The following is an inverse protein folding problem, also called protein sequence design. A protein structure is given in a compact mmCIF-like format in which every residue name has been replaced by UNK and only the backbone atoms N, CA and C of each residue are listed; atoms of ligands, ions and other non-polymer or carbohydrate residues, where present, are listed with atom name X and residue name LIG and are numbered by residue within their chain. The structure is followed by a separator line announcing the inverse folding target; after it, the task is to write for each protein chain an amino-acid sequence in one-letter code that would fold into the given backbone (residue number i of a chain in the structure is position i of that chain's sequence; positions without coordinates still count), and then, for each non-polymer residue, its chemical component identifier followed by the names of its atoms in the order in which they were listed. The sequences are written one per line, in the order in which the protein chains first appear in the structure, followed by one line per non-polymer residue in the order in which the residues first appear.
data_IF_079687473050
#
_entry.id   IF_079687473050
#
_cell.length_a   1.000
_cell.length_b   1.000
_cell.length_c   1.000
_cell.angle_alpha   90.00
_cell.angle_beta   90.00
_cell.angle_gamma   90.00
#
_symmetry.space_group_name_H-M   'P 1'
#
loop_
_entity.id
_entity.type
_entity.pdbx_description
1 polymer ?
#
# COMPACT_ATOMS: atom_id res chain seq x y z
N UNK A 1 -26.98 9.67 11.75
CA UNK A 1 -26.55 10.54 10.72
C UNK A 1 -25.16 10.31 10.50
N UNK A 2 -24.82 10.06 8.97
CA UNK A 2 -23.11 10.60 8.60
C UNK A 2 -22.77 12.27 8.16
N UNK A 3 -21.80 12.65 8.85
CA UNK A 3 -21.63 14.11 8.39
C UNK A 3 -21.67 14.55 6.66
N UNK A 4 -21.13 13.48 5.87
CA UNK A 4 -21.07 13.77 4.18
C UNK A 4 -21.16 12.65 3.88
N UNK A 5 -22.00 12.19 3.18
CA UNK A 5 -21.90 10.78 2.70
C UNK A 5 -21.07 10.86 1.34
N UNK A 6 -20.65 11.87 0.81
CA UNK A 6 -19.60 12.10 -0.34
C UNK A 6 -17.97 12.16 -0.21
N UNK A 7 -18.03 12.28 1.30
CA UNK A 7 -17.05 12.51 1.99
C UNK A 7 -16.21 10.80 2.63
N UNK A 8 -17.11 10.17 2.59
CA UNK A 8 -16.88 8.40 2.63
C UNK A 8 -16.88 8.00 2.03
N UNK A 9 -16.03 6.22 2.20
CA UNK A 9 -15.46 5.96 0.87
C UNK A 9 -15.81 4.14 1.91
N UNK A 10 -16.36 3.48 1.88
CA UNK A 10 -16.47 2.02 2.00
C UNK A 10 -16.06 1.01 1.20
N UNK A 11 -15.18 0.48 1.45
CA UNK A 11 -14.37 -0.55 0.54
C UNK A 11 -14.87 -2.25 1.01
N UNK A 12 -15.27 -2.93 0.43
CA UNK A 12 -15.10 -4.82 0.80
C UNK A 12 -14.34 -5.44 0.33
N UNK A 13 -13.34 -5.47 0.85
CA UNK A 13 -11.80 -5.58 0.55
C UNK A 13 -11.10 -7.12 1.55
N UNK A 14 -11.94 -7.05 3.30
CA UNK A 14 -11.04 -8.17 3.73
C UNK A 14 -12.44 -9.09 3.91
N UNK A 15 -11.42 -10.21 3.92
CA UNK A 15 -13.05 -11.52 3.72
C UNK A 15 -13.63 -11.63 2.66
N UNK A 16 -13.03 -10.91 1.45
CA UNK A 16 -13.75 -11.12 0.03
C UNK A 16 -13.52 -12.09 -0.63
N UNK A 17 -13.69 -13.21 -1.03
CA UNK A 17 -14.82 -13.74 -1.15
C UNK A 17 -15.05 -14.04 0.24
N UNK A 18 -16.12 -14.18 0.89
CA UNK A 18 -16.46 -14.65 2.41
C UNK A 18 -16.26 -15.61 2.99
N UNK A 19 -15.33 -16.12 3.76
CA UNK A 19 -14.53 -17.03 4.50
C UNK A 19 -15.26 -17.98 4.93
N UNK A 20 -16.31 -17.05 5.68
CA UNK A 20 -17.29 -17.83 6.49
C UNK A 20 -18.73 -17.24 6.78
N UNK A 21 -20.03 -17.57 7.46
CA UNK A 21 -20.93 -17.04 7.65
C UNK A 21 -20.70 -15.35 8.53
N UNK A 22 -19.76 -15.36 9.31
CA UNK A 22 -19.76 -13.98 10.05
C UNK A 22 -18.75 -13.05 9.55
N UNK A 23 -18.43 -13.36 8.65
CA UNK A 23 -17.97 -12.35 7.92
C UNK A 23 -18.41 -11.88 6.67
N UNK A 24 -19.32 -12.64 6.34
CA UNK A 24 -20.79 -12.01 5.22
C UNK A 24 -21.64 -11.37 6.06
N UNK A 25 -21.92 -11.82 7.38
CA UNK A 25 -22.36 -11.03 8.42
C UNK A 25 -21.97 -9.39 8.52
N UNK A 26 -20.29 -9.62 8.61
CA UNK A 26 -20.19 -7.81 8.76
C UNK A 26 -20.29 -7.48 7.27
N UNK A 27 -20.15 -8.06 6.15
CA UNK A 27 -20.33 -7.33 4.68
C UNK A 27 -21.53 -6.59 4.65
N UNK A 28 -22.71 -7.37 5.26
CA UNK A 28 -24.12 -7.59 4.93
C UNK A 28 -24.29 -6.25 6.04
N UNK A 29 -23.76 -6.13 7.05
CA UNK A 29 -23.61 -4.70 7.89
C UNK A 29 -23.10 -3.71 7.09
N UNK A 30 -22.49 -3.53 6.58
CA UNK A 30 -21.18 -2.38 5.67
C UNK A 30 -22.51 -2.04 4.94
N UNK A 31 -23.03 -3.12 4.10
CA UNK A 31 -24.12 -2.98 2.93
C UNK A 31 -25.36 -2.04 3.30
N UNK A 32 -26.17 -2.69 4.70
CA UNK A 32 -26.98 -1.57 5.17
C UNK A 32 -26.83 -0.37 5.55
N UNK A 33 -25.00 -0.53 5.93
CA UNK A 33 -25.13 0.70 6.90
C UNK A 33 -24.50 1.69 5.25
N UNK A 34 -24.08 1.64 4.04
CA UNK A 34 -24.33 2.21 3.17
C UNK A 34 -25.51 2.55 2.49
N UNK A 35 -26.63 1.70 2.19
CA UNK A 35 -27.63 1.91 1.55
C UNK A 35 -28.64 2.83 2.49
N UNK A 36 -28.31 2.47 4.02
CA UNK A 36 -29.19 3.57 5.02
C UNK A 36 -29.13 5.12 5.11
N UNK A 37 -27.72 5.22 4.89
CA UNK A 37 -26.63 6.74 4.99
C UNK A 37 -26.74 6.95 3.65
N UNK A 38 -27.17 6.29 2.68
CA UNK A 38 -26.96 6.80 0.98
C UNK A 38 -25.66 7.03 0.53
N UNK A 39 -24.54 6.39 1.19
CA UNK A 39 -23.06 6.02 1.14
C UNK A 39 -22.76 6.43 -0.63
N UNK A 40 -21.78 7.18 -0.92
CA UNK A 40 -21.73 7.52 -2.40
C UNK A 40 -20.56 6.73 -2.91
N UNK A 41 -19.76 6.55 -1.98
CA UNK A 41 -18.26 6.17 -2.08
C UNK A 41 -18.54 4.52 -1.33
N UNK A 42 -19.30 3.47 -2.36
CA UNK A 42 -19.09 2.23 -1.69
C UNK A 42 -19.30 1.28 -2.67
N UNK A 43 -18.35 0.28 -2.30
CA UNK A 43 -17.32 -0.27 -3.61
C UNK A 43 -17.95 -2.04 -2.56
N UNK A 44 -18.60 -2.55 -3.32
CA UNK A 44 -19.00 -3.76 -2.93
C UNK A 44 -18.38 -4.50 -3.75
N UNK A 45 -18.89 -6.53 -3.97
CA UNK A 45 -18.73 -7.40 -4.55
C UNK A 45 -19.01 -7.28 -6.26
N UNK A 46 -17.71 -7.27 -7.40
CA UNK A 46 -17.42 -6.51 -8.29
C UNK A 46 -17.37 -5.56 -8.56
N UNK A 47 -17.15 -4.55 -7.90
CA UNK A 47 -16.36 -3.11 -7.97
C UNK A 47 -15.17 -2.95 -6.86
N UNK A 48 -14.86 -4.25 -6.27
CA UNK A 48 -14.26 -4.45 -5.39
C UNK A 48 -12.43 -4.20 -5.76
N UNK A 49 -11.74 -3.84 -4.75
CA UNK A 49 -10.56 -3.76 -4.72
C UNK A 49 -9.69 -3.43 -3.19
N UNK A 50 -8.17 -3.95 -2.89
CA UNK A 50 -8.00 -3.73 -1.66
C UNK A 50 -7.67 -2.14 -2.08
N UNK A 51 -8.34 -1.26 -1.02
CA UNK A 51 -8.76 -0.27 -0.68
C UNK A 51 -7.36 0.55 -0.84
N UNK A 52 -6.66 0.65 -0.24
CA UNK A 52 -5.02 1.19 -0.76
C UNK A 52 -4.89 1.30 -2.05
N UNK A 53 -4.93 0.31 -2.86
CA UNK A 53 -5.19 1.01 -4.50
C UNK A 53 -6.73 1.11 -4.37
N UNK A 54 -7.76 0.65 -4.59
CA UNK A 54 -8.81 1.17 -5.36
C UNK A 54 -9.00 3.14 -4.96
N UNK A 55 -8.87 3.36 -3.94
CA UNK A 55 -9.63 4.40 -3.58
C UNK A 55 -8.51 5.94 -4.61
N UNK A 56 -7.17 5.88 -4.83
CA UNK A 56 -5.99 6.34 -5.79
C UNK A 56 -6.83 5.90 -6.89
N UNK A 57 -6.79 4.93 -7.19
CA UNK A 57 -7.05 4.23 -9.51
C UNK A 57 -8.65 5.11 -9.31
N UNK A 58 -9.60 4.86 -8.08
CA UNK A 58 -11.14 5.84 -8.11
C UNK A 58 -11.15 7.67 -8.37
N UNK A 59 -9.45 7.84 -8.44
CA UNK A 59 -9.51 9.53 -8.04
C UNK A 59 -9.76 10.06 -6.94
N UNK A 60 -10.01 9.28 -5.61
CA UNK A 60 -10.76 9.82 -4.54
C UNK A 60 -9.77 10.22 -3.51
N UNK A 61 -8.32 10.00 -3.90
CA UNK A 61 -7.44 10.45 -2.40
C UNK A 61 -7.05 11.45 -3.84
N UNK A 62 -6.41 12.58 -3.05
CA UNK A 62 -5.41 13.56 -4.15
C UNK A 62 -4.44 14.64 -3.01
N UNK A 63 -3.75 15.12 -3.38
CA UNK A 63 -2.40 16.00 -3.04
C UNK A 63 -3.48 16.79 -2.11
N UNK A 64 -2.76 17.14 -0.43
CA UNK A 64 -3.52 17.57 0.32
C UNK A 64 -4.55 17.37 1.29
N UNK A 65 -4.93 16.41 0.89
CA UNK A 65 -6.27 16.00 1.49
C UNK A 65 -5.75 14.82 3.11
N UNK A 66 -6.56 15.39 3.68
CA UNK A 66 -6.26 14.72 5.29
C UNK A 66 -7.39 13.71 5.72
N UNK A 67 -6.92 12.62 5.16
CA UNK A 67 -7.50 11.14 5.12
C UNK A 67 -7.42 10.39 6.27
N UNK A 68 -8.43 10.43 7.25
CA UNK A 68 -8.59 9.04 8.25
C UNK A 68 -8.97 7.45 7.59
N UNK A 69 -8.53 6.51 8.00
CA UNK A 69 -9.20 5.51 7.66
C UNK A 69 -9.18 4.51 9.17
N UNK A 70 -9.79 3.08 8.86
CA UNK A 70 -10.16 2.11 9.92
C UNK A 70 -8.74 1.23 9.68
N UNK A 71 -8.37 1.05 8.71
CA UNK A 71 -6.91 0.45 8.27
C UNK A 71 -5.74 0.77 8.52
N UNK A 72 -4.71 0.21 9.21
CA UNK A 72 -3.39 0.66 9.62
C UNK A 72 -2.80 1.39 8.03
N UNK A 73 -2.32 0.89 7.03
CA UNK A 73 -2.64 0.99 5.90
C UNK A 73 -2.52 2.04 5.40
N UNK A 74 -3.53 2.78 5.44
CA UNK A 74 -4.05 4.29 5.30
C UNK A 74 -3.27 5.23 5.24
N UNK A 75 -1.90 5.21 5.56
CA UNK A 75 -0.56 5.91 5.36
C UNK A 75 -0.26 6.12 3.69
N UNK A 76 -0.86 5.33 3.15
CA UNK A 76 -0.56 4.91 1.71
C UNK A 76 -0.83 6.03 0.54
N UNK A 77 -1.63 6.67 1.18
CA UNK A 77 -2.00 8.08 0.37
C UNK A 77 -1.14 9.33 0.21
N UNK A 78 0.07 8.94 1.05
CA UNK A 78 0.59 10.31 1.40
C UNK A 78 1.82 9.85 0.62
N UNK A 79 1.91 8.87 -0.41
CA UNK A 79 2.58 8.95 -1.95
C UNK A 79 1.78 9.96 -2.98
N UNK A 80 0.62 10.41 -2.55
CA UNK A 80 0.10 11.47 -3.49
C UNK A 80 0.34 12.69 -2.49
N UNK A 81 1.12 13.03 -1.91
CA UNK A 81 0.99 14.28 -0.96
C UNK A 81 0.07 14.48 -0.16
N UNK A 82 -0.67 13.27 0.26
CA UNK A 82 -1.91 13.85 1.40
C UNK A 82 -1.03 12.84 2.74
N UNK A 83 -1.89 14.13 3.74
CA UNK A 83 -2.04 13.45 5.23
C UNK A 83 -2.57 12.11 5.30
N UNK A 84 -2.21 11.25 5.67
CA UNK A 84 -3.25 9.99 5.57
C UNK A 84 -2.69 9.04 6.57
N UNK A 85 -3.33 8.53 7.75
CA UNK A 85 -3.37 7.44 8.85
C UNK A 85 -4.42 6.82 9.02
N UNK A 86 -4.21 5.65 9.64
CA UNK A 86 -5.33 4.59 10.45
C UNK A 86 -5.54 5.78 11.64
N UNK A 87 -6.42 5.19 11.77
CA UNK A 87 -6.87 5.10 13.37
C UNK A 87 -8.10 3.87 13.95
N UNK A 88 -8.60 4.16 15.15
CA UNK A 88 -9.20 3.35 15.92
C UNK A 88 -10.70 2.94 15.06
N UNK A 89 -11.37 2.41 15.64
CA UNK A 89 -12.59 2.11 14.69
C UNK A 89 -13.50 3.22 15.67
N UNK A 90 -13.31 3.35 16.91
CA UNK A 90 -14.28 4.56 17.79
C UNK A 90 -14.02 5.89 17.36
N UNK A 91 -12.98 6.39 16.65
CA UNK A 91 -12.16 6.99 16.15
C UNK A 91 -13.18 7.56 14.48
N UNK A 92 -12.65 6.24 14.42
CA UNK A 92 -13.47 6.38 12.61
C UNK A 92 -14.89 6.72 12.31
N UNK A 93 -15.68 5.86 13.72
CA UNK A 93 -17.18 6.35 14.15
C UNK A 93 -17.51 7.87 14.27
N UNK A 94 -16.47 8.25 15.24
CA UNK A 94 -16.75 9.84 15.70
C UNK A 94 -16.66 10.48 14.34
N UNK A 95 -15.22 9.97 13.65
CA UNK A 95 -15.35 11.41 12.30
C UNK A 95 -16.28 11.07 11.27
N UNK A 96 -16.56 9.91 10.94
CA UNK A 96 -17.92 10.13 9.79
C UNK A 96 -19.32 10.36 10.49
N UNK A 97 -19.28 10.63 12.08
CA UNK A 97 -20.67 11.50 12.15
C UNK A 97 -20.68 13.02 12.65
N UNK A 98 -18.70 13.31 12.67
CA UNK A 98 -18.78 14.73 12.84
C UNK A 98 -18.00 15.09 12.32
N UNK A 99 -17.21 14.37 10.92
CA UNK A 99 -16.60 15.01 10.12
C UNK A 99 -15.06 15.82 10.33
N UNK A 100 -14.84 15.97 12.28
CA UNK A 100 -13.55 15.95 12.55
C UNK A 100 -12.72 14.74 13.67
N UNK A 101 -11.93 15.10 13.41
CA UNK A 101 -10.46 14.04 14.22
C UNK A 101 -9.01 15.22 14.81
N UNK A 102 -9.26 15.06 15.81
CA UNK A 102 -8.06 15.72 16.60
C UNK A 102 -6.69 14.63 16.40
N UNK A 103 -5.55 15.17 15.84
CA UNK A 103 -4.31 14.63 16.06
C UNK A 103 -3.01 15.75 16.78
N UNK A 104 -2.33 14.89 17.75
CA UNK A 104 -0.97 15.60 18.18
C UNK A 104 -0.15 15.53 16.72
N UNK A 105 0.42 17.05 16.10
CA UNK A 105 0.93 16.72 15.40
C UNK A 105 2.62 15.86 15.23
N UNK A 106 2.83 15.12 14.63
CA UNK A 106 3.58 14.31 15.03
C UNK A 106 4.77 15.59 14.30
N UNK A 107 6.02 14.99 15.05
CA UNK A 107 7.35 15.28 14.28
C UNK A 107 7.67 14.27 13.77
N UNK A 108 8.66 14.73 12.53
CA UNK A 108 9.31 14.50 11.26
C UNK A 108 10.58 13.76 10.79
N UNK A 109 10.53 12.68 10.45
CA UNK A 109 12.03 12.05 10.00
C UNK A 109 12.10 12.64 9.06
N UNK A 110 13.02 12.40 8.04
CA UNK A 110 13.33 13.12 6.69
C UNK A 110 14.53 11.98 5.90
N UNK A 111 13.89 11.34 5.17
CA UNK A 111 15.05 9.97 4.40
C UNK A 111 15.23 10.63 3.12
N UNK A 112 16.25 11.44 2.77
CA UNK A 112 16.80 11.51 1.48
C UNK A 112 17.46 10.61 0.53
N UNK A 113 16.90 9.96 -0.83
CA UNK A 113 16.85 9.75 -1.63
C UNK A 113 17.86 10.04 -2.61
N UNK A 114 18.86 9.30 -2.64
CA UNK A 114 20.27 9.35 -3.75
C UNK A 114 20.50 8.42 -4.75
N UNK A 115 20.73 8.89 -5.55
CA UNK A 115 21.24 7.68 -7.03
C UNK A 115 20.12 7.30 -7.43
N UNK A 116 20.56 5.54 -8.11
CA UNK A 116 19.52 5.60 -8.90
C UNK A 116 19.32 3.47 -8.87
N UNK A 117 18.12 3.42 -8.41
CA UNK A 117 17.72 1.35 -7.94
C UNK A 117 18.64 0.94 -8.83
N UNK A 118 19.30 -0.31 -8.66
CA UNK A 118 19.47 -1.36 -9.42
C UNK A 118 18.89 -2.31 -10.04
N UNK A 119 18.87 -2.82 -11.22
CA UNK A 119 17.69 -3.80 -11.80
C UNK A 119 17.08 -4.47 -10.34
N UNK A 120 16.31 -4.97 -10.17
CA UNK A 120 15.32 -5.98 -9.41
C UNK A 120 14.86 -5.20 -7.80
N UNK A 121 16.07 -4.36 -7.87
CA UNK A 121 15.53 -2.88 -6.34
C UNK A 121 14.53 -2.34 -6.65
N UNK A 122 13.06 -2.25 -5.93
CA UNK A 122 12.22 -2.01 -6.15
C UNK A 122 11.86 -1.28 -4.71
N UNK A 123 10.61 0.17 -4.50
CA UNK A 123 9.87 0.47 -3.39
C UNK A 123 10.29 -0.43 -2.44
N UNK A 124 10.08 -1.68 -2.10
CA UNK A 124 9.94 -2.91 -1.06
C UNK A 124 11.35 -3.46 -0.56
N UNK A 125 12.48 -3.17 -1.61
CA UNK A 125 13.21 -2.98 -0.91
C UNK A 125 14.20 -1.88 0.00
N UNK A 126 13.59 -1.28 -0.76
CA UNK A 126 14.17 0.71 -0.05
C UNK A 126 13.27 0.35 1.09
N UNK A 127 11.96 0.42 1.26
CA UNK A 127 10.96 0.71 2.61
C UNK A 127 11.65 -0.71 3.70
N UNK A 128 11.66 -2.00 3.50
CA UNK A 128 12.26 -2.97 4.11
C UNK A 128 14.28 -2.25 4.26
N UNK A 129 14.92 -2.15 4.21
CA UNK A 129 15.93 -1.22 3.92
C UNK A 129 16.15 -0.65 5.38
N UNK A 130 15.20 0.17 5.05
CA UNK A 130 14.60 1.53 6.39
C UNK A 130 14.36 0.95 7.50
N UNK A 131 13.07 -0.10 7.63
CA UNK A 131 12.97 -0.29 8.83
C UNK A 131 13.89 -1.68 9.76
N UNK A 132 15.05 -2.20 8.63
CA UNK A 132 16.19 -2.78 9.66
C UNK A 132 16.61 -1.78 10.04
N UNK A 133 16.63 -0.63 9.24
CA UNK A 133 17.69 0.67 9.79
C UNK A 133 17.32 1.38 11.59
N UNK A 134 15.90 1.61 11.15
CA UNK A 134 15.29 2.16 12.54
C UNK A 134 14.53 1.25 13.36
N UNK A 135 14.03 0.33 12.71
CA UNK A 135 13.42 -0.75 13.64
C UNK A 135 11.89 -0.62 13.55
N UNK A 136 11.08 -1.17 13.66
CA UNK A 136 9.80 -1.04 13.97
C UNK A 136 8.95 -0.39 14.72
N UNK A 137 9.89 0.74 15.36
CA UNK A 137 9.29 1.42 16.48
C UNK A 137 10.25 2.71 16.12
N UNK A 138 11.01 2.59 15.29
CA UNK A 138 11.80 3.99 15.08
C UNK A 138 11.36 5.17 15.06
N UNK A 139 10.10 5.18 14.07
CA UNK A 139 9.02 6.03 13.43
C UNK A 139 8.05 6.09 14.06
N UNK A 140 7.85 5.57 15.67
CA UNK A 140 6.59 5.38 16.23
C UNK A 140 5.52 6.98 16.45
N UNK A 141 4.56 7.34 16.33
CA UNK A 141 4.12 8.37 15.89
C UNK A 141 4.51 9.47 15.04
N UNK A 142 5.51 9.24 14.56
CA UNK A 142 6.03 10.11 13.06
C UNK A 142 5.59 10.59 11.94
N UNK A 143 5.90 11.38 11.75
CA UNK A 143 5.74 11.41 10.18
C UNK A 143 7.33 11.02 9.43
N UNK A 144 7.21 10.02 8.16
CA UNK A 144 8.12 9.78 7.31
C UNK A 144 8.38 10.72 6.27
N UNK A 145 9.31 11.65 5.92
CA UNK A 145 8.94 12.58 4.54
C UNK A 145 10.11 11.49 3.71
N UNK A 146 9.84 11.20 2.58
CA UNK A 146 10.65 10.74 1.57
C UNK A 146 11.22 12.04 0.37
N UNK A 147 12.24 12.68 0.35
CA UNK A 147 12.65 13.42 -0.25
C UNK A 147 14.02 12.79 -1.75
N UNK A 148 14.72 14.03 -2.37
CA UNK A 148 15.89 13.59 -3.09
C UNK A 148 16.09 13.51 -4.58
N UNK A 149 17.04 13.65 -4.67
CA UNK A 149 17.00 13.24 -6.34
C UNK A 149 16.87 11.89 -6.42
N UNK A 150 16.83 10.81 -6.24
CA UNK A 150 16.36 9.58 -6.56
C UNK A 150 14.98 9.33 -6.16
N UNK A 151 14.06 10.18 -5.60
CA UNK A 151 12.86 10.01 -6.26
C UNK A 151 11.75 9.42 -7.60
N UNK A 152 12.77 10.07 -8.43
CA UNK A 152 12.90 10.65 -9.93
C UNK A 152 12.69 9.13 -10.22
N UNK A 153 13.46 8.22 -10.21
CA UNK A 153 13.58 6.65 -10.41
C UNK A 153 12.80 5.94 -9.88
N UNK A 154 11.79 6.24 -8.99
CA UNK A 154 10.52 5.29 -8.43
C UNK A 154 9.46 5.93 -8.50
N UNK A 155 8.79 4.66 -9.47
CA UNK A 155 7.68 4.82 -10.32
C UNK A 155 6.35 4.98 -9.10
N UNK A 156 5.34 5.62 -9.09
CA UNK A 156 4.19 5.58 -8.76
C UNK A 156 3.95 4.44 -7.85
N UNK A 157 3.68 3.07 -8.23
CA UNK A 157 4.15 1.79 -7.02
C UNK A 157 5.19 1.49 -6.41
N UNK A 158 5.94 2.16 -6.70
CA UNK A 158 7.46 2.10 -5.34
C UNK A 158 7.02 3.05 -4.49
N UNK A 159 6.18 4.16 -4.92
CA UNK A 159 6.15 5.85 -3.68
C UNK A 159 4.88 5.41 -3.17
N UNK A 160 3.59 4.15 -3.27
CA UNK A 160 2.77 3.92 -3.24
C UNK A 160 3.39 2.34 -2.05
N UNK A 161 4.19 1.72 -2.40
CA UNK A 161 4.64 0.43 -1.49
C UNK A 161 5.32 1.17 -0.35
N UNK A 162 6.41 2.54 -0.69
CA UNK A 162 6.78 3.22 0.64
C UNK A 162 6.48 3.56 1.24
N UNK A 163 5.28 4.37 1.26
CA UNK A 163 3.93 5.07 1.96
C UNK A 163 3.46 3.57 2.53
N UNK A 164 3.06 2.88 1.84
CA UNK A 164 2.29 2.09 2.28
C UNK A 164 2.47 1.76 3.86
N UNK A 165 3.96 1.05 3.75
CA UNK A 165 5.14 0.11 4.73
C UNK A 165 5.13 1.29 5.82
N UNK A 166 5.22 2.89 5.82
CA UNK A 166 5.46 3.58 7.08
C UNK A 166 4.88 2.83 8.23
N UNK A 167 3.99 2.51 8.28
CA UNK A 167 3.27 1.39 9.39
C UNK A 167 4.11 0.65 10.11
N UNK A 168 5.07 -0.04 9.69
CA UNK A 168 5.76 -1.38 9.95
C UNK A 168 6.74 -0.56 10.69
N UNK A 169 7.51 0.80 10.56
CA UNK A 169 8.25 1.39 11.40
C UNK A 169 7.46 2.53 12.73
N UNK A 170 6.17 1.88 12.52
CA UNK A 170 5.25 2.92 13.41
C UNK A 170 5.16 4.17 12.94
N UNK A 171 5.17 4.37 11.81
CA UNK A 171 4.76 5.76 11.47
C UNK A 171 3.16 6.54 11.34
N UNK A 172 2.89 7.43 11.38
CA UNK A 172 1.60 8.07 11.52
C UNK A 172 1.75 7.83 9.82
N UNK A 173 2.48 8.43 9.02
CA UNK A 173 2.33 8.29 7.51
C UNK A 173 4.08 8.59 7.01
N UNK A 174 3.89 8.26 5.28
CA UNK A 174 4.96 8.46 4.56
C UNK A 174 3.92 9.16 3.51
N UNK A 175 5.25 10.32 3.53
CA UNK A 175 5.05 11.19 2.57
C UNK A 175 6.01 11.51 1.32
N UNK A 176 5.63 11.81 -0.04
CA UNK A 176 6.35 12.06 -0.85
C UNK A 176 5.99 13.50 -1.85
N UNK A 177 6.97 14.08 -1.72
CA UNK A 177 6.52 15.44 -2.51
C UNK A 177 5.79 14.81 -3.95
N UNK A 178 5.12 16.24 -4.12
CA UNK A 178 3.75 16.39 -5.35
C UNK A 178 5.11 16.88 -6.63
N UNK A 179 5.79 15.75 -7.17
CA UNK A 179 5.98 16.03 -8.66
C UNK A 179 5.13 15.80 -9.96
N UNK A 180 5.83 15.91 -11.23
CA UNK A 180 5.25 16.05 -12.44
C UNK A 180 4.97 14.29 -12.44
N UNK A 181 5.16 13.41 -11.75
CA UNK A 181 4.65 11.72 -11.99
C UNK A 181 3.12 11.80 -11.11
N UNK A 182 3.26 12.41 -10.00
CA UNK A 182 2.38 12.55 -9.14
C UNK A 182 1.33 13.54 -9.55
N UNK A 183 1.65 14.44 -10.30
CA UNK A 183 0.53 15.39 -10.95
C UNK A 183 -0.09 14.53 -12.20
N UNK A 184 0.64 13.75 -13.09
CA UNK A 184 0.51 12.95 -14.26
C UNK A 184 -0.38 11.66 -13.38
N UNK A 185 0.03 11.02 -12.53
CA UNK A 185 -1.05 10.09 -11.93
C UNK A 185 -2.28 10.19 -11.20
N UNK A 186 -2.47 11.78 -10.94
CA UNK A 186 -3.53 12.11 -10.07
C UNK A 186 -4.41 13.09 -11.50
N UNK A 187 -3.92 13.68 -12.09
CA UNK A 187 -4.65 13.97 -13.87
C UNK A 187 -5.53 12.81 -14.68
N UNK A 188 -4.86 11.59 -14.15
CA UNK A 188 -5.51 10.28 -14.64
C UNK A 188 -6.61 9.97 -14.21
N UNK A 189 -6.51 10.00 -12.93
CA UNK A 189 -7.15 9.17 -12.09
C UNK A 189 -8.53 9.76 -11.47
N UNK A 190 -8.75 11.35 -11.31
CA UNK A 190 -9.26 12.30 -11.17
C UNK A 190 -9.24 13.22 -11.65
N UNK A 191 -10.37 13.60 -11.01
CA UNK A 191 -10.70 15.42 -11.28
C UNK A 191 -11.21 16.77 -10.44
N UNK A 192 -10.94 16.35 -8.88
CA UNK A 192 -10.93 16.68 -7.88
C UNK A 192 -9.63 17.99 -7.93
N UNK A 193 -9.99 19.15 -7.38
CA UNK A 193 -8.83 19.94 -7.14
C UNK A 193 -8.08 19.81 -5.80
N UNK A 194 -6.59 19.70 -6.01
CA UNK A 194 -5.89 19.25 -5.35
C UNK A 194 -4.59 20.37 -4.90
N UNK A 195 -4.51 20.31 -3.78
CA UNK A 195 -3.55 21.07 -2.99
C UNK A 195 -2.01 20.96 -2.86
N UNK A 196 -0.73 21.27 -3.46
CA UNK A 196 0.25 20.92 -3.30
C UNK A 196 0.95 22.00 -1.87
N UNK A 197 1.69 21.21 -0.96
CA UNK A 197 2.44 21.68 0.54
C UNK A 197 3.89 20.91 0.15
N UNK A 198 4.57 22.05 0.70
CA UNK A 198 6.21 21.89 0.54
C UNK A 198 6.36 22.13 1.78
N UNK A 199 7.62 21.35 2.24
CA UNK A 199 8.61 21.81 3.21
C UNK A 199 8.75 23.51 3.12
N UNK A 200 8.76 23.86 4.56
CA UNK A 200 9.48 25.36 4.67
C UNK A 200 10.89 25.52 4.91
N UNK A 201 11.36 26.13 4.07
CA UNK A 201 13.04 26.33 4.34
C UNK A 201 13.71 26.11 5.40
N UNK A 202 12.96 26.50 6.63
CA UNK A 202 13.73 26.04 8.01
C UNK A 202 12.92 25.60 8.87
N UNK A 203 12.47 24.05 7.77
CA UNK A 203 11.87 23.32 8.67
C UNK A 203 12.34 21.97 9.20
N UNK A 204 11.66 21.58 10.71
CA UNK A 204 12.94 20.76 11.06
C UNK A 204 12.74 19.75 11.63
N UNK A 205 13.38 18.80 11.17
CA UNK A 205 13.64 17.07 11.58
C UNK A 205 13.93 16.71 12.63
N UNK A 206 13.52 15.49 13.42
CA UNK A 206 13.79 15.35 14.49
C UNK A 206 15.08 14.06 14.22
N UNK A 207 15.24 13.55 13.34
CA UNK A 207 16.13 12.53 12.36
C UNK A 207 16.07 13.12 10.96
N UNK A 208 17.18 12.96 10.33
CA UNK A 208 17.77 13.16 8.98
C UNK A 208 18.36 11.44 8.68
N UNK A 209 18.15 10.84 7.52
CA UNK A 209 18.77 9.91 7.07
C UNK A 209 19.06 9.97 5.58
N UNK A 210 20.15 9.61 4.85
CA UNK A 210 20.77 9.29 3.81
C UNK A 210 20.63 7.80 3.14
N UNK A 211 19.77 7.68 2.11
CA UNK A 211 20.06 6.07 1.37
C UNK A 211 20.43 6.34 0.23
N UNK A 212 21.26 5.82 -0.48
CA UNK A 212 21.61 6.04 -1.28
C UNK A 212 21.17 4.78 -1.90
N UNK A 213 19.75 4.64 -2.74
CA UNK A 213 19.63 3.76 -3.79
C UNK A 213 20.37 2.53 -4.61
N UNK A 214 21.44 3.54 -4.74
CA UNK A 214 22.12 2.87 -6.23
C UNK A 214 23.33 1.52 -5.24
N UNK A 215 23.17 1.90 -4.08
CA UNK A 215 24.15 1.00 -3.01
C UNK A 215 22.70 -0.26 -2.71
N UNK A 216 21.83 -0.08 -2.68
CA UNK A 216 20.58 -1.07 -2.28
C UNK A 216 20.64 -2.60 -3.08
N UNK A 217 20.28 -3.35 -2.70
CA UNK A 217 20.35 -5.08 -2.51
C UNK A 217 18.81 -5.84 -2.56
N UNK A 218 18.23 -6.15 -3.05
CA UNK A 218 17.02 -7.19 -2.66
C UNK A 218 17.19 -7.60 -1.17
N UNK A 219 15.87 -7.17 -0.61
CA UNK A 219 16.15 -7.34 0.61
C UNK A 219 14.91 -8.46 1.08
N UNK A 220 15.03 -9.21 2.08
CA UNK A 220 14.31 -9.59 2.36
C UNK A 220 14.03 -9.95 4.33
N UNK A 221 12.65 -9.78 4.60
CA UNK A 221 12.47 -9.65 6.13
C UNK A 221 12.27 -10.95 6.42
N UNK A 222 13.34 -11.58 7.55
CA UNK A 222 13.06 -12.71 8.14
C UNK A 222 12.23 -12.42 10.04
N UNK A 223 11.49 -13.39 9.78
CA UNK A 223 10.11 -13.76 11.01
C UNK A 223 11.16 -13.58 12.41
N UNK A 224 10.11 -12.55 13.19
CA UNK A 224 8.69 -12.79 13.01
C UNK A 224 8.51 -11.20 12.95
N UNK A 225 9.80 -10.33 12.83
CA UNK A 225 9.30 -8.63 12.44
C UNK A 225 9.84 -8.41 11.55
N UNK A 226 9.56 -7.26 10.68
CA UNK A 226 10.02 -7.01 9.64
C UNK A 226 11.07 -5.91 9.77
N UNK A 227 11.70 -5.57 11.33
CA UNK A 227 13.18 -5.35 10.86
C UNK A 227 14.39 -6.35 10.58
N UNK A 228 13.89 -7.86 11.16
CA UNK A 228 14.65 -8.56 10.48
C UNK A 228 15.40 -8.81 9.04
N UNK A 229 15.84 -7.80 8.61
CA UNK A 229 15.95 -7.45 7.03
C UNK A 229 18.08 -8.20 6.83
N UNK A 230 17.66 -8.62 5.94
CA UNK A 230 18.91 -9.79 4.99
C UNK A 230 19.13 -9.19 3.87
N UNK A 231 19.92 -8.60 3.36
CA UNK A 231 20.04 -8.78 1.64
C UNK A 231 20.03 -10.33 1.05
N UNK A 232 19.46 -10.13 0.22
CA UNK A 232 19.75 -11.71 -0.24
C UNK A 232 21.14 -12.23 -0.59
N UNK A 233 22.23 -11.67 -0.42
CA UNK A 233 23.52 -12.05 -0.45
C UNK A 233 23.80 -12.41 0.70
N UNK A 234 23.37 -12.35 1.65
CA UNK A 234 24.04 -12.46 3.66
C UNK A 234 22.60 -13.84 3.84
N UNK A 235 21.89 -14.36 3.05
CA UNK A 235 21.49 -15.41 3.32
C UNK A 235 22.13 -17.10 3.10
N UNK A 236 22.68 -17.74 3.87
CA UNK A 236 23.45 -18.54 3.52
C UNK A 236 22.51 -20.31 3.97
N UNK A 237 21.19 -20.13 4.67
CA UNK A 237 20.45 -20.91 4.81
C UNK A 237 19.33 -21.13 3.58
N UNK A 238 19.35 -22.82 3.27
CA UNK A 238 18.17 -23.34 2.81
C UNK A 238 16.83 -22.97 3.51
N UNK A 239 16.20 -21.95 2.80
CA UNK A 239 14.85 -21.83 3.10
C UNK A 239 14.08 -22.62 2.69
N UNK A 240 12.99 -23.53 3.07
CA UNK A 240 11.93 -23.98 2.71
C UNK A 240 10.63 -23.44 2.82
N UNK A 241 9.60 -23.18 1.85
CA UNK A 241 8.71 -22.26 2.08
C UNK A 241 7.48 -23.92 1.59
N UNK A 242 6.27 -23.23 2.38
CA UNK A 242 5.03 -24.00 1.79
C UNK A 242 4.42 -23.12 0.89
N UNK A 243 4.28 -21.98 1.04
CA UNK A 243 3.57 -20.97 0.17
C UNK A 243 3.98 -19.58 -0.22
N UNK A 244 3.59 -19.37 -1.45
CA UNK A 244 4.78 -17.75 -1.79
C UNK A 244 2.94 -17.00 -2.35
N UNK A 245 3.23 -15.93 -1.61
CA UNK A 245 1.54 -14.70 -2.24
C UNK A 245 2.58 -13.66 -2.90
N UNK A 246 2.21 -13.50 -4.00
CA UNK A 246 2.24 -12.55 -5.10
C UNK A 246 1.05 -11.23 -4.65
N UNK A 247 1.57 -10.24 -4.58
CA UNK A 247 0.22 -9.16 -4.16
C UNK A 247 -0.29 -8.49 -2.97
N UNK A 248 -1.26 -8.24 -2.64
CA UNK A 248 -1.51 -7.94 -1.74
C UNK A 248 -1.89 -5.80 -2.15
N UNK A 249 -1.84 -5.14 -0.70
CA UNK A 249 -1.74 -3.81 -1.01
C UNK A 249 -0.42 -2.68 -1.23
N UNK A 250 0.59 -3.40 -0.48
CA UNK A 250 1.79 -3.32 -1.26
C UNK A 250 2.27 -3.12 -2.53
N UNK A 251 2.08 -4.97 -3.27
CA UNK A 251 2.57 -5.43 -4.24
C UNK A 251 1.61 -6.23 -5.23
N UNK A 252 0.51 -5.66 -5.38
CA UNK A 252 -0.27 -6.20 -6.32
C UNK A 252 -0.61 -5.16 -7.46
N UNK A 253 0.41 -4.05 -7.54
CA UNK A 253 -0.37 -3.64 -9.16
C UNK A 253 0.51 -3.50 -10.24
N UNK A 254 0.15 -3.55 -10.98
CA UNK A 254 0.58 -3.71 -12.50
C UNK A 254 1.89 -4.01 -12.65
N UNK A 255 2.60 -2.95 -12.42
CA UNK A 255 4.34 -3.67 -12.22
C UNK A 255 4.97 -4.80 -11.20
N UNK A 256 4.23 -5.02 -10.13
CA UNK A 256 4.26 -5.95 -9.41
C UNK A 256 4.60 -7.12 -10.01
N UNK A 257 2.96 -7.04 -11.05
CA UNK A 257 2.64 -8.56 -11.65
C UNK A 257 3.49 -8.85 -12.99
N UNK A 258 3.76 -7.63 -13.43
CA UNK A 258 4.86 -8.00 -14.66
C UNK A 258 5.99 -8.37 -14.07
N UNK A 259 6.77 -7.76 -13.07
CA UNK A 259 7.72 -8.22 -12.37
C UNK A 259 7.42 -10.18 -12.11
N UNK A 260 7.00 -10.29 -11.69
CA UNK A 260 6.34 -11.37 -10.92
C UNK A 260 6.55 -12.88 -12.19
N UNK A 261 5.82 -12.25 -12.95
CA UNK A 261 5.23 -12.98 -14.21
C UNK A 261 6.73 -13.21 -15.64
N UNK A 262 7.45 -12.17 -15.17
CA UNK A 262 8.82 -12.34 -16.10
C UNK A 262 9.95 -13.55 -14.99
N UNK A 263 9.03 -13.40 -13.82
CA UNK A 263 10.69 -14.78 -12.90
C UNK A 263 9.82 -16.08 -13.26
N UNK A 264 8.12 -15.99 -13.55
CA UNK A 264 7.36 -17.18 -13.61
C UNK A 264 7.36 -17.78 -15.12
N UNK A 265 7.66 -16.85 -15.97
CA UNK A 265 7.42 -17.57 -17.41
C UNK A 265 8.24 -18.70 -17.71
N UNK A 266 7.93 -20.09 -18.09
CA UNK A 266 8.44 -21.07 -18.53
C UNK A 266 9.21 -21.64 -17.65
N UNK A 267 8.69 -21.58 -15.93
CA UNK A 267 8.94 -22.06 -14.63
C UNK A 267 7.77 -22.57 -14.30
N UNK A 268 8.18 -23.64 -13.45
CA UNK A 268 6.66 -24.20 -12.51
C UNK A 268 6.80 -24.32 -11.66
N UNK A 269 6.08 -23.84 -10.31
CA UNK A 269 5.87 -23.72 -8.88
C UNK A 269 6.10 -25.58 -8.49
N UNK A 270 6.98 -25.77 -7.44
CA UNK A 270 7.25 -26.73 -7.08
C UNK A 270 5.70 -27.41 -6.15
N UNK A 271 6.33 -28.75 -6.62
CA UNK A 271 4.67 -29.71 -6.31
C UNK A 271 4.87 -29.95 -4.48
N UNK A 272 3.41 -29.65 -3.98
CA UNK A 272 3.71 -28.96 -2.60
C UNK A 272 3.76 -27.84 -1.70
N UNK A 273 4.39 -26.86 -2.67
CA UNK A 273 4.03 -25.38 -2.49
C UNK A 273 3.18 -24.38 -3.20
N UNK A 274 2.09 -23.99 -2.20
CA UNK A 274 0.81 -22.96 -3.06
C UNK A 274 1.55 -21.39 -3.67
N UNK A 275 1.33 -21.34 -4.62
CA UNK A 275 2.03 -19.95 -4.61
C UNK A 275 0.30 -19.19 -5.27
N UNK A 276 0.14 -18.63 -4.65
CA UNK A 276 -1.12 -17.06 -4.80
C UNK A 276 -1.09 -15.77 -5.11
N UNK A 277 -1.61 -15.63 -6.53
CA UNK A 277 -1.68 -13.81 -7.12
C UNK A 277 -2.69 -13.41 -6.60
N UNK A 278 -2.76 -11.86 -6.18
CA UNK A 278 -3.60 -11.30 -6.00
C UNK A 278 -3.52 -9.74 -6.31
N UNK A 279 -4.13 -9.54 -7.62
CA UNK A 279 -4.09 -8.26 -8.31
C UNK A 279 -4.54 -6.99 -6.80
N UNK A 280 -4.24 -5.79 -7.63
CA UNK A 280 -5.17 -5.43 -5.97
C UNK A 280 -6.90 -4.57 -6.47
N UNK A 281 -6.48 -4.60 -7.92
CA UNK A 281 -7.85 -3.89 -8.38
C UNK A 281 -8.81 -4.94 -8.90
N UNK A 282 -9.79 -4.66 -9.52
CA UNK A 282 -10.43 -5.03 -10.49
C UNK A 282 -9.85 -4.50 -11.84
N UNK A 283 -9.75 -3.39 -11.74
CA UNK A 283 -9.25 -2.80 -13.41
C UNK A 283 -7.24 -3.34 -13.38
N UNK A 284 -6.80 -3.68 -12.32
CA UNK A 284 -5.31 -4.68 -12.59
C UNK A 284 -5.75 -5.73 -13.10
N UNK A 285 -6.32 -6.26 -12.32
CA UNK A 285 -6.81 -7.67 -12.95
C UNK A 285 -7.24 -7.63 -14.46
N UNK A 286 -7.68 -6.98 -14.59
CA UNK A 286 -8.57 -7.02 -16.32
C UNK A 286 -7.18 -6.51 -17.22
N UNK A 287 -6.46 -5.64 -16.65
CA UNK A 287 -5.24 -5.27 -17.30
C UNK A 287 -3.93 -6.44 -17.42
N UNK A 288 -3.92 -7.11 -16.74
CA UNK A 288 -3.07 -8.29 -16.08
C UNK A 288 -3.28 -9.00 -17.12
N UNK A 289 -5.12 -9.73 -17.43
CA UNK A 289 -5.97 -10.47 -18.03
C UNK A 289 -5.07 -10.32 -19.54
N UNK A 290 -5.28 -8.86 -20.20
CA UNK A 290 -5.43 -8.28 -21.41
C UNK A 290 -3.50 -8.63 -21.79
N UNK A 291 -2.82 -8.46 -20.94
CA UNK A 291 -0.84 -8.71 -20.57
C UNK A 291 -0.68 -9.85 -21.13
N UNK A 292 -1.74 -10.68 -20.88
CA UNK A 292 -1.45 -12.23 -20.78
C UNK A 292 -0.43 -12.41 -19.73
N UNK A 293 -0.78 -11.73 -18.46
CA UNK A 293 0.05 -12.27 -17.28
C UNK A 293 -0.42 -13.24 -16.27
N UNK A 294 -2.08 -13.20 -16.87
CA UNK A 294 -2.59 -14.73 -16.01
C UNK A 294 -2.30 -15.91 -16.60
N UNK A 295 -2.11 -15.92 -17.59
CA UNK A 295 -1.77 -17.22 -18.56
C UNK A 295 -0.22 -17.27 -17.85
N UNK A 296 0.39 -17.05 -17.31
CA UNK A 296 2.41 -17.43 -16.98
C UNK A 296 1.62 -17.58 -15.97
N UNK A 297 1.11 -16.84 -15.17
CA UNK A 297 0.74 -17.87 -13.54
C UNK A 297 -0.14 -19.05 -13.69
N UNK A 298 -1.00 -19.19 -14.43
CA UNK A 298 -1.80 -20.13 -14.61
C UNK A 298 -1.02 -21.29 -14.96
N UNK A 299 -0.54 -21.47 -16.11
CA UNK A 299 0.62 -22.05 -17.09
C UNK A 299 1.85 -22.47 -15.52
N UNK A 300 2.94 -21.21 -14.75
CA UNK A 300 3.59 -22.02 -13.95
C UNK A 300 3.26 -22.95 -12.78
N UNK A 301 1.54 -22.78 -12.67
CA UNK A 301 0.65 -23.60 -11.67
C UNK A 301 0.27 -22.42 -10.48
N UNK A 302 0.46 -21.58 -9.99
CA UNK A 302 -0.19 -20.45 -9.33
C UNK A 302 -2.01 -20.50 -9.64
N UNK A 303 -2.29 -19.77 -8.23
CA UNK A 303 -3.81 -19.55 -8.14
C UNK A 303 -3.81 -17.87 -8.20
N UNK A 304 -4.57 -17.58 -9.17
CA UNK A 304 -4.71 -16.06 -9.41
C UNK A 304 -6.24 -15.85 -8.50
N UNK A 305 -6.02 -15.46 -7.52
CA UNK A 305 -7.02 -14.57 -6.76
C UNK A 305 -7.99 -13.34 -6.95
N UNK A 306 -9.02 -13.32 -6.54
CA UNK A 306 -9.82 -11.93 -6.53
C UNK A 306 -9.18 -11.28 -5.99
N UNK A 307 -9.37 -9.84 -5.70
CA UNK A 307 -8.73 -8.83 -5.41
C UNK A 307 -9.18 -8.72 -3.60
N UNK A 308 -8.21 -9.32 -2.65
CA UNK A 308 -8.71 -9.02 -1.53
C UNK A 308 -7.23 -8.70 -0.87
N UNK A 309 -7.63 -8.47 0.64
CA UNK A 309 -6.64 -7.87 2.04
C UNK A 309 -6.64 -9.67 2.76
N UNK A 310 -7.63 -9.99 2.46
CA UNK A 310 -7.38 -11.56 3.22
C UNK A 310 -6.25 -12.28 3.64
N UNK A 311 -5.25 -13.01 2.55
CA UNK A 311 -4.42 -13.00 2.84
C UNK A 311 -3.13 -12.83 3.85
N UNK A 312 -3.00 -11.62 3.73
CA UNK A 312 -2.55 -10.52 4.63
C UNK A 312 -2.71 -10.64 6.25
N UNK A 313 -3.84 -10.89 6.55
CA UNK A 313 -4.63 -11.16 7.79
C UNK A 313 -4.88 -12.94 8.12
N UNK A 314 -4.56 -13.34 7.12
CA UNK A 314 -4.68 -15.19 7.34
C UNK A 314 -6.35 -15.86 7.41
N UNK A 315 -6.95 -14.51 6.83
CA UNK A 315 -8.23 -14.57 5.95
C UNK A 315 -8.59 -15.51 4.48
N UNK A 316 -7.55 -16.38 4.25
CA UNK A 316 -7.70 -16.54 3.39
C UNK A 316 -7.31 -18.42 2.42
#
# INVERSE_FOLDING_TARGET
EVFDKDKIALVMDHFIPNKDIKSAEHCKCVREFACKNEITNYFDVGEMGIEHALLPEKGLTVAGDVIIGADSHTCTYGALGAFSTGVGSTDMAAGMVTGKAWFKVPSAIKFNLVGKPAKWVSGKDVILHIIGLIGVDGALYKSMEFVGEGIKYLSMDDRFTIANMAIEAGGKNGIFPVDDLTVAYMKEHSKRPYKVYEADEDAVYEQEYTIDLSTLKSTVAFPHLPENTRTIDEITEDVVIDQSVIGSCTNGRIEDLRCAAEILKGRKVKKGVRCIVIPATQQIYLQAMREGLLEIFIEAGAVVSTPTCGPCLGGY
#
